data_IF_166306060290
#
_entry.id   IF_166306060290
#
_cell.length_a   1.000
_cell.length_b   1.000
_cell.length_c   1.000
_cell.angle_alpha   90.00
_cell.angle_beta   90.00
_cell.angle_gamma   90.00
#
_symmetry.space_group_name_H-M   'P 1'
#
loop_
_entity.id
_entity.type
_entity.pdbx_description
1 polymer ?
#
# COMPACT_ATOMS: atom_id res chain seq x y z
N UNK A 1 19.78 22.67 -4.04
CA UNK A 1 18.56 23.09 -3.78
C UNK A 1 17.96 21.91 -4.47
N UNK A 2 17.29 21.34 -4.07
CA UNK A 2 16.36 20.10 -5.42
C UNK A 2 15.52 20.89 -6.07
N UNK A 3 15.83 20.78 -7.88
CA UNK A 3 14.65 21.43 -8.51
C UNK A 3 13.79 20.92 -8.41
N UNK A 4 12.20 21.98 -7.75
CA UNK A 4 10.89 21.75 -7.50
C UNK A 4 10.30 20.98 -9.28
N UNK A 5 9.93 19.79 -9.23
CA UNK A 5 9.71 19.18 -10.08
C UNK A 5 7.81 20.00 -10.72
N UNK A 6 7.72 20.41 -11.94
CA UNK A 6 6.46 21.18 -12.07
C UNK A 6 5.13 20.72 -11.65
N UNK A 7 5.28 19.55 -11.82
CA UNK A 7 4.10 18.47 -11.07
C UNK A 7 4.23 18.74 -9.52
N UNK A 8 4.91 19.13 -9.12
CA UNK A 8 4.49 19.31 -7.15
C UNK A 8 4.26 20.88 -7.15
N UNK A 9 4.77 21.79 -8.48
CA UNK A 9 4.18 23.25 -7.79
C UNK A 9 3.36 23.59 -8.31
N UNK A 10 2.14 22.74 -9.40
CA UNK A 10 0.70 22.50 -10.37
C UNK A 10 0.11 21.94 -8.50
N UNK A 11 0.31 20.94 -7.84
CA UNK A 11 -0.30 20.42 -6.83
C UNK A 11 -0.50 20.98 -5.98
N UNK A 12 0.73 21.91 -5.28
CA UNK A 12 1.20 22.66 -4.39
C UNK A 12 -0.60 24.28 -4.10
N UNK A 13 -0.82 24.18 -4.93
CA UNK A 13 -1.73 25.47 -5.38
C UNK A 13 -3.03 24.96 -5.29
N UNK A 14 -3.52 23.01 -5.62
CA UNK A 14 -4.68 22.84 -5.02
C UNK A 14 -5.02 23.29 -3.38
N UNK A 15 -6.48 23.23 -3.41
CA UNK A 15 -7.16 23.40 -1.73
C UNK A 15 -6.71 22.69 -1.02
N UNK A 16 -6.36 21.20 -1.46
CA UNK A 16 -6.05 20.12 -0.45
C UNK A 16 -4.22 20.51 -0.32
N UNK A 17 -3.93 21.14 -1.04
CA UNK A 17 -2.29 20.46 -1.02
C UNK A 17 -1.96 19.64 -2.20
N UNK A 18 -0.98 18.84 -1.62
CA UNK A 18 0.33 18.15 -2.17
C UNK A 18 -0.34 16.57 -1.27
N UNK A 19 -1.24 15.56 -2.44
CA UNK A 19 -1.67 14.61 -2.06
C UNK A 19 -0.70 13.72 -2.49
N UNK A 20 -0.36 12.68 -1.31
CA UNK A 20 1.26 12.05 -0.81
C UNK A 20 0.67 10.86 -0.50
N UNK A 21 1.78 9.86 -1.04
CA UNK A 21 1.68 8.38 -0.51
C UNK A 21 2.87 7.39 -0.62
N UNK A 22 3.06 6.05 -0.19
CA UNK A 22 3.87 5.61 0.06
C UNK A 22 3.30 4.02 -0.52
N UNK A 23 4.28 3.61 -0.75
CA UNK A 23 3.93 2.26 -1.40
C UNK A 23 5.11 0.85 -1.18
N UNK A 24 4.79 -0.05 -0.07
CA UNK A 24 5.15 -1.03 0.34
C UNK A 24 4.98 -2.28 -0.51
N UNK A 25 6.00 -3.30 -0.73
CA UNK A 25 6.12 -4.55 -1.57
C UNK A 25 5.58 -3.89 -2.59
N UNK A 26 5.93 -3.29 -3.26
CA UNK A 26 4.88 -2.49 -4.73
C UNK A 26 5.22 -2.80 -6.03
N UNK A 27 5.80 -4.12 -5.97
CA UNK A 27 6.09 -4.64 -7.63
C UNK A 27 6.74 -4.38 -8.29
N UNK A 28 5.73 -4.60 -9.87
CA UNK A 28 6.22 -3.42 -10.97
C UNK A 28 5.02 -2.23 -10.72
N UNK A 29 5.09 -2.11 -9.37
CA UNK A 29 3.78 -0.17 -9.64
C UNK A 29 2.73 -0.26 -10.07
N UNK A 30 1.83 -1.58 -10.23
CA UNK A 30 0.41 -1.74 -10.68
C UNK A 30 0.16 -0.48 -10.14
N UNK A 31 -0.11 -1.20 -8.83
CA UNK A 31 -1.21 -0.38 -7.13
C UNK A 31 -0.62 1.34 -7.33
N UNK A 32 0.40 1.99 -7.64
CA UNK A 32 0.90 3.10 -7.85
C UNK A 32 0.15 3.69 -9.08
N UNK A 33 -0.19 3.14 -10.18
CA UNK A 33 -0.81 3.70 -11.22
C UNK A 33 -2.17 4.45 -10.99
N UNK A 34 -3.10 3.87 -10.75
CA UNK A 34 -4.18 4.30 -9.74
C UNK A 34 -4.10 5.90 -9.39
N UNK A 35 -3.08 5.85 -8.18
CA UNK A 35 -2.75 7.52 -7.08
C UNK A 35 -2.18 7.76 -8.58
N UNK A 36 -1.10 7.61 -9.35
CA UNK A 36 -0.49 8.81 -10.47
C UNK A 36 -1.88 9.18 -11.40
N UNK A 37 -3.10 8.30 -11.60
CA UNK A 37 -3.57 9.09 -12.57
C UNK A 37 -5.02 10.14 -11.87
N UNK A 38 -5.06 10.05 -10.42
CA UNK A 38 -5.80 10.90 -9.75
C UNK A 38 -4.94 11.78 -9.44
N UNK A 39 -3.16 12.27 -9.59
CA UNK A 39 -2.31 12.89 -9.15
C UNK A 39 -1.35 13.26 -8.25
N UNK A 40 -1.85 11.86 -7.04
CA UNK A 40 -0.96 11.59 -6.00
C UNK A 40 0.52 11.83 -6.31
N UNK A 41 1.89 12.24 -5.71
CA UNK A 41 2.79 11.98 -5.49
C UNK A 41 2.93 10.82 -4.42
N UNK A 42 4.11 10.13 -5.38
CA UNK A 42 4.56 9.04 -4.69
C UNK A 42 6.05 9.77 -3.87
N UNK A 43 5.67 9.53 -2.30
CA UNK A 43 7.27 9.70 -1.94
C UNK A 43 8.03 8.47 -1.85
N UNK A 44 7.86 7.32 -1.95
CA UNK A 44 8.65 6.14 -1.72
C UNK A 44 7.59 4.75 -2.45
N UNK A 45 8.57 4.30 -3.28
CA UNK A 45 7.69 3.42 -3.97
C UNK A 45 9.00 1.92 -3.21
N UNK A 46 8.89 0.89 -2.44
CA UNK A 46 9.76 -0.03 -2.04
C UNK A 46 9.40 -1.52 -2.59
N UNK A 47 10.44 -2.45 -3.14
CA UNK A 47 10.63 -3.42 -3.85
C UNK A 47 11.71 -4.06 -3.43
N UNK A 48 11.77 -5.55 -3.23
CA UNK A 48 12.93 -6.17 -2.80
C UNK A 48 13.88 -6.46 -4.39
N UNK A 49 12.96 -5.99 -5.62
CA UNK A 49 13.52 -6.48 -6.91
C UNK A 49 14.16 -5.62 -7.66
N UNK A 50 15.44 -4.92 -7.61
CA UNK A 50 16.03 -3.96 -8.74
C UNK A 50 14.86 -3.98 -10.23
N UNK A 51 14.84 -4.81 -10.77
CA UNK A 51 13.98 -5.36 -12.23
C UNK A 51 12.68 -4.86 -12.00
N UNK A 52 11.86 -4.84 -10.42
CA UNK A 52 10.69 -4.15 -10.81
C UNK A 52 10.75 -2.89 -10.57
N UNK A 53 11.21 -2.73 -10.08
CA UNK A 53 11.59 -0.93 -9.82
C UNK A 53 12.30 -0.15 -10.99
N UNK A 54 13.01 -0.67 -12.04
CA UNK A 54 13.13 -0.60 -13.18
C UNK A 54 11.83 -0.36 -13.94
N UNK A 55 10.84 -0.88 -14.24
CA UNK A 55 9.76 -0.84 -14.41
C UNK A 55 8.74 0.38 -14.05
N UNK A 56 9.15 0.40 -12.61
CA UNK A 56 8.44 1.88 -11.99
C UNK A 56 9.08 2.76 -12.52
N UNK A 57 10.27 3.00 -12.47
CA UNK A 57 11.17 4.61 -13.08
C UNK A 57 10.38 4.75 -14.48
N UNK A 58 10.92 3.64 -15.31
CA UNK A 58 10.43 3.71 -16.35
C UNK A 58 9.06 4.16 -17.03
N UNK A 59 7.99 4.12 -16.33
CA UNK A 59 6.77 4.64 -16.13
C UNK A 59 6.53 5.73 -15.36
N UNK A 60 7.46 6.14 -14.47
CA UNK A 60 7.48 7.63 -13.75
C UNK A 60 6.55 7.59 -12.85
N UNK A 61 6.57 6.76 -11.73
CA UNK A 61 6.16 5.77 -10.80
C UNK A 61 6.05 7.28 -9.39
N UNK A 62 7.59 7.10 -8.89
CA UNK A 62 8.09 8.28 -8.08
C UNK A 62 8.50 9.38 -9.11
N UNK A 63 8.39 10.42 -8.25
CA UNK A 63 8.93 11.56 -9.09
C UNK A 63 10.14 12.21 -8.47
N UNK A 64 10.84 11.90 -7.47
CA UNK A 64 12.17 11.82 -7.15
C UNK A 64 12.55 10.47 -7.26
N UNK A 65 13.79 9.99 -7.81
CA UNK A 65 14.52 8.59 -8.00
C UNK A 65 15.01 8.09 -7.08
N UNK A 66 14.94 9.32 -5.60
CA UNK A 66 15.39 8.43 -4.52
C UNK A 66 14.35 8.04 -3.85
N UNK A 67 12.86 8.16 -4.65
CA UNK A 67 12.14 7.61 -3.44
C UNK A 67 11.87 6.38 -4.33
N UNK A 68 12.52 5.20 -5.06
CA UNK A 68 12.82 3.87 -6.02
C UNK A 68 13.42 3.19 -4.58
N UNK A 69 12.95 2.59 -3.77
CA UNK A 69 13.99 2.37 -2.69
C UNK A 69 13.76 0.70 -3.05
N UNK A 70 15.45 0.09 -3.40
CA UNK A 70 15.30 -1.49 -3.22
C UNK A 70 15.90 -1.87 -2.33
N UNK A 71 14.64 -2.90 -1.39
CA UNK A 71 15.53 -3.25 -0.13
C UNK A 71 14.58 -4.18 0.43
N UNK A 72 14.84 -4.77 1.55
CA UNK A 72 14.51 -5.86 2.23
C UNK A 72 13.62 -5.03 3.29
N UNK A 73 11.98 -5.57 3.58
CA UNK A 73 11.56 -5.00 4.59
C UNK A 73 11.72 -5.10 6.08
N UNK A 74 12.12 -6.45 5.77
CA UNK A 74 12.82 -6.71 7.64
C UNK A 74 14.02 -6.01 7.67
N UNK A 75 14.46 -4.84 7.26
CA UNK A 75 15.95 -4.57 7.75
C UNK A 75 15.62 -3.66 7.84
N UNK A 76 15.98 -3.28 9.10
CA UNK A 76 15.67 -1.20 9.74
C UNK A 76 16.33 -0.45 9.23
N UNK A 77 17.50 -0.19 8.10
CA UNK A 77 17.91 0.22 6.73
C UNK A 77 16.90 0.68 5.87
N UNK A 78 16.04 -0.67 5.43
CA UNK A 78 14.80 0.19 4.43
C UNK A 78 13.62 0.82 5.00
N UNK A 79 13.46 0.82 6.89
CA UNK A 79 12.84 1.35 7.35
C UNK A 79 13.19 2.95 7.27
N UNK A 80 14.53 3.51 7.90
CA UNK A 80 15.22 4.43 8.00
C UNK A 80 15.01 4.97 6.40
N UNK A 81 15.34 3.98 5.44
CA UNK A 81 15.30 5.09 3.55
C UNK A 81 14.00 5.54 3.63
N UNK A 82 13.04 4.86 4.13
CA UNK A 82 11.68 5.25 3.53
C UNK A 82 10.78 6.67 4.81
N UNK A 83 11.94 6.86 5.74
CA UNK A 83 11.79 7.66 6.82
C UNK A 83 12.15 9.02 6.40
N UNK A 84 13.45 8.84 5.85
CA UNK A 84 14.64 9.57 5.13
C UNK A 84 13.91 10.37 4.13
N UNK A 85 13.19 9.74 2.90
CA UNK A 85 12.46 10.13 1.75
C UNK A 85 11.06 11.10 2.43
N UNK A 86 10.47 10.70 3.25
CA UNK A 86 9.41 11.37 4.16
C UNK A 86 9.80 12.56 4.67
N UNK A 87 10.94 12.52 5.40
CA UNK A 87 11.49 13.87 6.15
C UNK A 87 12.06 14.72 5.24
N UNK A 88 12.78 14.26 3.85
CA UNK A 88 13.25 15.22 2.60
C UNK A 88 11.80 15.50 2.10
N UNK A 89 10.46 14.96 2.37
CA UNK A 89 9.51 15.53 1.21
C UNK A 89 8.97 16.23 2.34
N UNK A 90 9.04 16.20 3.78
CA UNK A 90 8.37 16.90 4.43
C UNK A 90 9.51 18.60 4.43
N UNK A 91 10.59 18.47 4.47
CA UNK A 91 11.50 19.75 4.48
C UNK A 91 11.45 20.40 3.02
N UNK A 92 11.34 20.06 1.89
CA UNK A 92 12.12 20.69 0.77
C UNK A 92 9.89 20.78 0.09
N UNK A 93 8.91 19.98 0.68
CA UNK A 93 7.92 20.03 -0.30
C UNK A 93 6.80 20.67 0.52
N UNK A 94 7.32 20.36 1.92
CA UNK A 94 6.11 21.43 2.76
C UNK A 94 4.98 20.32 2.99
N UNK A 95 4.91 18.88 2.76
CA UNK A 95 3.73 18.15 3.58
C UNK A 95 3.76 17.57 4.72
N UNK A 96 2.71 17.90 5.29
CA UNK A 96 2.43 18.09 7.19
C UNK A 96 2.37 16.46 7.49
N UNK A 97 1.84 15.56 6.59
CA UNK A 97 1.36 14.07 6.70
C UNK A 97 1.17 13.19 5.93
N UNK A 98 1.69 11.86 5.82
CA UNK A 98 1.05 10.94 4.61
C UNK A 98 -0.13 11.02 4.54
N UNK A 99 -0.25 11.31 3.53
CA UNK A 99 -2.03 10.72 2.68
C UNK A 99 -2.40 9.66 3.06
N UNK A 100 -1.34 8.26 2.03
CA UNK A 100 -1.68 6.99 1.85
C UNK A 100 -0.52 6.34 2.17
N UNK A 101 -0.42 4.95 2.88
CA UNK A 101 0.10 3.92 2.78
C UNK A 101 -0.29 3.11 2.13
N UNK A 102 -0.14 2.86 0.89
CA UNK A 102 -0.53 1.25 -0.01
C UNK A 102 0.56 0.24 0.43
N UNK A 103 -0.14 -0.96 0.89
CA UNK A 103 0.64 -2.41 1.17
C UNK A 103 0.22 -3.73 0.54
N UNK A 104 1.55 -4.19 -0.08
CA UNK A 104 0.72 -5.24 -0.94
C UNK A 104 1.64 -6.92 -0.17
N UNK A 105 1.86 -7.10 0.92
CA UNK A 105 2.75 -7.53 1.60
C UNK A 105 2.53 -9.33 0.82
N UNK A 106 3.66 -9.99 0.91
CA UNK A 106 2.98 -11.22 -0.29
C UNK A 106 2.41 -12.14 0.91
N UNK A 107 1.88 -12.77 1.12
CA UNK A 107 1.04 -13.93 1.43
C UNK A 107 0.88 -15.55 0.98
N UNK A 108 1.29 -16.35 1.12
CA UNK A 108 1.08 -18.02 1.19
C UNK A 108 -0.25 -18.01 2.01
N UNK A 109 -1.01 -18.17 1.23
CA UNK A 109 -2.47 -18.37 2.02
C UNK A 109 -2.56 -20.02 3.00
N UNK A 110 -3.41 -20.07 3.74
CA UNK A 110 -3.42 -20.88 4.48
C UNK A 110 -3.23 -22.34 3.80
N UNK A 111 -2.06 -23.30 3.88
CA UNK A 111 -1.58 -25.07 2.99
C UNK A 111 -1.80 -25.95 4.38
N UNK A 112 -3.05 -26.50 4.05
CA UNK A 112 -3.07 -27.59 4.93
C UNK A 112 -2.31 -28.72 4.81
N UNK A 113 -0.77 -28.75 4.74
CA UNK A 113 -0.13 -29.64 4.34
C UNK A 113 1.17 -29.55 5.40
N UNK A 114 1.13 -30.25 6.23
CA UNK A 114 2.20 -30.20 6.90
C UNK A 114 3.82 -30.74 6.50
N UNK A 115 4.17 -29.80 6.09
CA UNK A 115 5.95 -29.68 5.62
C UNK A 115 6.21 -28.81 5.31
N UNK A 116 5.63 -27.26 4.92
CA UNK A 116 6.13 -26.05 4.83
C UNK A 116 5.36 -24.88 5.56
N UNK A 117 5.48 -25.21 6.79
CA UNK A 117 4.51 -24.39 8.05
C UNK A 117 6.03 -23.17 8.07
N UNK A 118 7.18 -23.12 8.20
CA UNK A 118 8.69 -22.55 8.67
C UNK A 118 8.08 -21.23 7.57
N UNK A 119 8.20 -21.83 6.59
CA UNK A 119 8.93 -20.46 5.56
C UNK A 119 7.65 -19.56 5.26
N UNK A 120 5.92 -20.63 5.52
CA UNK A 120 5.00 -19.89 5.15
C UNK A 120 4.59 -18.45 6.38
N UNK A 121 5.00 -19.44 7.29
CA UNK A 121 4.89 -18.04 8.38
C UNK A 121 5.59 -16.65 8.61
N UNK A 122 6.99 -17.19 8.06
CA UNK A 122 8.21 -16.33 7.95
C UNK A 122 7.86 -14.96 6.57
N UNK A 123 6.57 -15.38 5.75
CA UNK A 123 6.25 -14.29 4.59
C UNK A 123 5.21 -13.81 5.40
N UNK A 124 4.30 -14.68 5.98
CA UNK A 124 2.91 -13.93 6.32
C UNK A 124 3.40 -12.70 7.11
N UNK A 125 4.18 -13.00 8.19
CA UNK A 125 4.76 -12.17 9.04
C UNK A 125 5.69 -10.84 8.54
N UNK A 126 5.83 -10.79 6.82
CA UNK A 126 5.59 -9.41 6.33
C UNK A 126 5.04 -8.78 6.31
N UNK A 127 3.15 -8.60 6.58
CA UNK A 127 2.13 -7.68 6.77
C UNK A 127 2.75 -6.90 7.99
N UNK A 128 3.78 -7.36 9.42
CA UNK A 128 4.06 -6.83 10.77
C UNK A 128 4.56 -5.59 10.34
N UNK A 129 5.98 -5.64 8.84
CA UNK A 129 6.45 -4.37 8.42
C UNK A 129 5.38 -4.08 8.17
N UNK A 130 4.33 -3.74 7.58
CA UNK A 130 3.80 -2.89 6.76
C UNK A 130 2.54 -2.18 8.19
N UNK A 131 2.58 -2.99 9.16
CA UNK A 131 2.01 -2.34 10.49
C UNK A 131 3.15 -1.43 11.46
N UNK A 132 3.92 -1.97 11.81
CA UNK A 132 5.03 -1.25 12.23
C UNK A 132 5.31 0.20 10.98
N UNK A 133 5.12 0.21 9.76
CA UNK A 133 5.33 1.43 9.48
C UNK A 133 4.05 2.25 8.95
N UNK A 134 2.38 1.80 9.22
CA UNK A 134 1.59 2.76 9.72
C UNK A 134 1.91 3.23 11.20
N UNK A 135 2.59 2.73 11.81
CA UNK A 135 2.58 3.06 13.59
C UNK A 135 3.59 3.90 13.16
N UNK A 136 4.62 4.07 12.73
CA UNK A 136 5.77 4.62 12.43
C UNK A 136 5.23 6.50 11.81
N UNK A 137 4.48 5.94 10.47
CA UNK A 137 4.38 7.69 9.55
C UNK A 137 3.16 8.05 10.42
N UNK A 138 2.39 7.08 10.54
CA UNK A 138 0.75 7.88 11.06
C UNK A 138 -0.05 7.93 9.60
N UNK A 139 -0.20 7.44 8.46
CA UNK A 139 -0.55 8.14 7.67
C UNK A 139 -2.28 8.38 8.11
N UNK A 140 -2.57 9.00 7.24
CA UNK A 140 -4.10 9.68 7.21
C UNK A 140 -5.26 8.48 6.82
N UNK A 141 -4.71 7.46 6.01
CA UNK A 141 -5.44 5.80 5.33
C UNK A 141 -4.35 4.80 5.23
N UNK A 142 -4.73 4.10 5.14
CA UNK A 142 -4.06 2.94 5.20
C UNK A 142 -4.78 1.84 4.29
N UNK A 143 -4.25 1.09 3.31
CA UNK A 143 -4.23 0.27 2.72
C UNK A 143 -3.61 -0.97 2.19
N UNK A 144 -4.05 -2.12 3.08
CA UNK A 144 -3.58 -3.32 2.66
C UNK A 144 -4.28 -4.28 1.57
N UNK A 145 -4.20 -4.30 0.71
CA UNK A 145 -4.27 -5.36 -0.44
C UNK A 145 -3.87 -7.33 -0.29
N UNK A 146 -4.65 -7.88 -0.59
CA UNK A 146 -4.11 -9.28 -0.11
C UNK A 146 -5.06 -10.24 -0.72
N UNK A 147 -4.77 -11.78 -1.21
CA UNK A 147 -5.49 -12.75 -1.68
C UNK A 147 -6.93 -13.02 -0.01
N UNK A 148 -8.28 -13.73 -0.92
CA UNK A 148 -9.21 -13.72 -0.02
C UNK A 148 -8.73 -14.34 1.38
N UNK A 149 -7.74 -15.50 1.41
CA UNK A 149 -7.68 -15.86 2.54
C UNK A 149 -6.48 -15.34 3.76
N UNK A 150 -6.58 -14.18 3.12
CA UNK A 150 -5.54 -13.56 3.96
C UNK A 150 -5.84 -13.04 5.47
N UNK A 151 -6.52 -12.62 6.33
CA UNK A 151 -7.05 -12.46 7.54
C UNK A 151 -6.93 -13.60 8.67
N UNK A 152 -7.34 -14.61 7.63
CA UNK A 152 -7.31 -16.20 8.78
C UNK A 152 -5.73 -16.68 8.65
N UNK A 153 -4.67 -16.10 7.79
CA UNK A 153 -3.20 -16.39 7.90
C UNK A 153 -3.08 -16.57 9.31
N UNK A 154 -1.90 -17.12 10.04
CA UNK A 154 -1.09 -16.74 10.80
C UNK A 154 -0.17 -15.83 10.86
N UNK A 155 0.62 -15.05 11.53
CA UNK A 155 1.37 -14.00 11.34
C UNK A 155 1.71 -14.28 12.73
N UNK A 156 3.67 -14.08 13.09
CA UNK A 156 4.00 -14.03 14.03
C UNK A 156 4.01 -12.28 14.42
N UNK A 157 3.64 -11.75 15.11
CA UNK A 157 3.51 -10.38 15.78
C UNK A 157 4.37 -9.56 16.25
N UNK A 158 4.72 -7.89 16.37
CA UNK A 158 5.59 -7.28 16.85
C UNK A 158 6.40 -7.63 18.39
N UNK A 159 4.71 -8.59 19.17
CA UNK A 159 5.13 -9.01 20.17
C UNK A 159 5.50 -10.20 20.71
N UNK A 160 6.45 -11.02 19.35
CA UNK A 160 6.82 -12.40 19.16
C UNK A 160 5.30 -13.17 18.92
N UNK A 161 3.97 -13.01 19.57
CA UNK A 161 3.27 -13.78 19.61
C UNK A 161 2.31 -14.13 18.41
N UNK A 162 2.08 -15.67 17.64
CA UNK A 162 1.90 -15.71 16.66
C UNK A 162 0.07 -15.68 16.67
N UNK A 163 -0.21 -14.96 16.14
CA UNK A 163 -2.13 -14.74 16.04
C UNK A 163 -2.56 -14.60 14.47
N UNK A 164 -3.65 -14.61 14.24
CA UNK A 164 -4.25 -13.84 12.82
C UNK A 164 -3.84 -12.64 12.37
N UNK A 165 -3.40 -12.32 11.08
CA UNK A 165 -3.38 -10.99 10.43
C UNK A 165 -4.45 -10.20 10.90
N UNK A 166 -5.33 -10.64 11.03
CA UNK A 166 -6.58 -9.81 11.48
C UNK A 166 -6.35 -9.15 12.95
N UNK A 167 -6.44 -10.13 13.43
CA UNK A 167 -5.88 -9.89 15.33
C UNK A 167 -4.74 -9.14 15.25
N UNK A 168 -3.70 -9.28 14.74
CA UNK A 168 -2.54 -8.26 14.62
C UNK A 168 -2.59 -7.13 14.27
N UNK A 169 -3.60 -7.13 12.95
CA UNK A 169 -3.82 -5.01 12.83
C UNK A 169 -5.01 -4.96 13.53
N UNK A 170 -5.58 -5.47 14.22
CA UNK A 170 -6.47 -5.10 15.33
C UNK A 170 -6.21 -4.52 16.46
N UNK A 171 -5.38 -5.17 17.19
CA UNK A 171 -4.32 -5.26 18.08
C UNK A 171 -3.20 -4.02 18.37
N UNK A 172 -2.61 -3.29 16.79
CA UNK A 172 -1.45 -2.56 16.92
C UNK A 172 -2.13 -1.27 16.18
N UNK A 173 -3.55 -1.39 15.39
CA UNK A 173 -3.97 -0.57 14.58
C UNK A 173 -5.37 0.17 15.35
N UNK A 174 -6.03 -0.57 15.66
CA UNK A 174 -7.46 -0.13 15.48
C UNK A 174 -7.85 1.20 17.17
N UNK A 175 -6.21 1.09 18.10
CA UNK A 175 -6.72 2.84 18.97
C UNK A 175 -6.46 3.49 18.14
N UNK A 176 -6.34 3.60 16.89
CA UNK A 176 -5.54 4.85 16.07
C UNK A 176 -6.71 5.04 15.16
N UNK A 177 -7.15 3.55 14.27
CA UNK A 177 -7.57 3.89 12.84
C UNK A 177 -8.92 3.00 13.09
N UNK A 178 -9.87 3.48 12.59
CA UNK A 178 -10.93 2.91 12.23
C UNK A 178 -11.02 1.66 10.86
N UNK A 179 -11.09 0.59 10.83
CA UNK A 179 -11.27 -0.46 9.96
C UNK A 179 -12.32 -0.73 9.38
N UNK A 180 -11.91 -1.19 8.02
CA UNK A 180 -12.83 -2.01 7.39
C UNK A 180 -12.18 -2.94 6.60
N UNK A 181 -12.72 -4.34 6.67
CA UNK A 181 -11.92 -4.91 5.98
C UNK A 181 -12.91 -5.68 4.68
N UNK A 182 -12.88 -6.20 4.07
CA UNK A 182 -13.71 -6.40 2.60
C UNK A 182 -12.89 -7.30 1.65
N UNK A 183 -14.03 -8.06 1.32
CA UNK A 183 -13.78 -9.38 0.24
C UNK A 183 -14.49 -8.99 -0.62
N UNK A 184 -13.34 -8.84 -2.04
CA UNK A 184 -14.19 -7.67 -3.12
C UNK A 184 -13.91 -8.99 -4.53
N UNK A 185 -14.32 -8.64 -5.16
CA UNK A 185 -14.13 -9.44 -6.78
C UNK A 185 -13.67 -7.56 -7.91
N UNK A 186 -12.43 -7.50 -8.21
CA UNK A 186 -12.37 -6.55 -8.97
C UNK A 186 -13.07 -6.60 -10.26
N UNK A 187 -13.63 -7.52 -11.24
CA UNK A 187 -14.67 -7.62 -12.21
C UNK A 187 -15.55 -6.66 -11.74
N UNK A 188 -16.21 -6.53 -10.49
CA UNK A 188 -17.43 -5.94 -9.80
C UNK A 188 -16.72 -4.03 -9.79
N UNK A 189 -15.64 -3.95 -10.38
CA UNK A 189 -15.47 -2.64 -10.74
C UNK A 189 -14.81 -1.99 -11.64
N UNK A 190 -15.01 -2.78 -12.51
CA UNK A 190 -14.57 -2.62 -13.99
C UNK A 190 -12.92 -3.28 -14.38
N UNK A 191 -13.09 -3.91 -13.56
CA UNK A 191 -11.48 -4.70 -13.78
C UNK A 191 -11.91 -6.09 -15.01
N UNK A 192 -11.25 -5.88 -16.22
CA UNK A 192 -11.86 -7.17 -17.14
C UNK A 192 -11.22 -8.75 -16.89
N UNK A 193 -11.07 -8.97 -15.48
CA UNK A 193 -10.27 -10.22 -15.00
C UNK A 193 -11.50 -10.73 -13.66
N UNK A 194 -12.42 -11.39 -13.34
CA UNK A 194 -12.60 -12.00 -11.83
C UNK A 194 -11.29 -12.14 -11.10
N UNK A 195 -11.16 -11.11 -10.19
CA UNK A 195 -10.10 -11.57 -9.17
C UNK A 195 -10.53 -10.92 -7.84
N UNK A 196 -10.64 -11.93 -7.28
CA UNK A 196 -11.32 -11.75 -5.75
C UNK A 196 -10.15 -11.33 -4.95
N UNK A 197 -9.92 -10.22 -4.30
CA UNK A 197 -9.03 -9.67 -3.34
C UNK A 197 -9.34 -9.03 -1.43
N UNK A 198 -9.08 -9.23 -0.85
CA UNK A 198 -9.50 -9.12 0.58
C UNK A 198 -8.34 -7.48 0.30
N UNK A 199 -9.68 -6.21 0.53
CA UNK A 199 -9.22 -5.03 1.03
C UNK A 199 -9.47 -4.61 2.23
N UNK A 200 -8.30 -4.11 3.18
CA UNK A 200 -8.02 -3.70 4.85
C UNK A 200 -7.77 -2.00 4.39
N UNK A 201 -9.07 -1.63 4.73
CA UNK A 201 -8.72 -0.05 4.65
C UNK A 201 -8.65 0.48 6.15
N UNK A 202 -7.81 1.07 6.79
CA UNK A 202 -7.84 2.25 7.55
C UNK A 202 -7.87 3.41 7.65
N UNK A 203 -9.06 4.16 8.58
CA UNK A 203 -8.84 5.79 8.39
C UNK A 203 -8.25 6.36 9.54
N UNK A 204 -7.77 7.19 10.00
CA UNK A 204 -7.30 7.56 11.02
C UNK A 204 -8.34 8.44 12.07
N UNK A 205 -8.14 7.96 13.24
CA UNK A 205 -9.65 8.30 13.93
C UNK A 205 -9.73 9.62 14.01
N UNK A 206 -8.44 10.64 13.71
CA UNK A 206 -8.71 12.29 13.90
C UNK A 206 -9.14 12.31 12.30
N UNK A 207 -9.43 11.80 11.47
CA UNK A 207 -10.07 12.11 10.20
C UNK A 207 -11.69 11.87 10.28
N UNK A 208 -12.36 12.91 10.49
CA UNK A 208 -13.88 13.19 11.38
C UNK A 208 -14.86 12.97 10.10
N UNK A 209 -14.30 13.52 8.69
CA UNK A 209 -14.95 13.30 7.80
C UNK A 209 -15.55 12.57 6.71
N UNK A 210 -14.57 11.43 7.03
CA UNK A 210 -14.36 10.40 6.37
C UNK A 210 -14.56 8.77 6.97
N UNK A 211 -14.92 7.97 6.57
CA UNK A 211 -15.27 6.76 7.17
C UNK A 211 -14.70 5.89 5.80
N UNK A 212 -14.06 4.65 6.44
CA UNK A 212 -13.39 3.75 5.67
C UNK A 212 -14.74 2.96 4.38
N UNK A 213 -15.45 3.29 4.77
CA UNK A 213 -17.26 3.00 3.66
C UNK A 213 -16.90 4.07 2.46
N UNK A 214 -16.55 5.26 2.70
CA UNK A 214 -16.91 6.42 1.70
C UNK A 214 -15.51 5.97 0.84
N UNK A 215 -14.83 5.13 0.86
CA UNK A 215 -13.34 5.30 0.22
C UNK A 215 -13.55 3.98 -0.66
N UNK A 216 -14.58 2.99 -0.56
CA UNK A 216 -14.60 1.89 -1.26
C UNK A 216 -15.09 2.33 -2.78
N UNK A 217 -14.65 2.16 -3.80
CA UNK A 217 -15.41 2.27 -4.94
C UNK A 217 -17.20 1.81 -5.22
N UNK A 218 -17.77 2.67 -5.76
CA UNK A 218 -18.90 2.22 -6.87
C UNK A 218 -18.50 0.82 -7.29
N UNK A 219 -19.74 -0.09 -7.59
CA UNK A 219 -19.51 -0.82 -8.00
C UNK A 219 -20.27 -0.86 -9.93
N UNK A 220 -18.99 -0.86 -10.52
CA UNK A 220 -19.59 -1.06 -12.13
C UNK A 220 -19.66 -2.14 -13.17
N UNK A 221 -20.37 -1.98 -14.28
CA UNK A 221 -20.40 -3.75 -15.09
C UNK A 221 -18.97 -3.84 -15.46
N UNK A 222 -19.26 -5.25 -15.29
CA UNK A 222 -18.32 -6.07 -15.68
C UNK A 222 -17.61 -5.83 -17.08
N UNK A 223 -16.58 -5.75 -17.22
CA UNK A 223 -16.54 -5.90 -19.10
C UNK A 223 -15.79 -7.26 -19.04
N UNK A 224 -16.04 -7.69 -20.41
CA UNK A 224 -15.43 -9.03 -20.86
C UNK A 224 -13.99 -8.56 -21.64
N UNK A 225 -13.56 -10.12 -21.91
CA UNK A 225 -12.26 -9.73 -22.91
C UNK A 225 -12.60 -9.30 -24.15
N UNK A 226 -13.96 -10.05 -24.94
CA UNK A 226 -14.09 -9.74 -26.15
C UNK A 226 -14.27 -7.55 -26.28
N UNK A 227 -14.57 -7.10 -24.95
CA UNK A 227 -14.69 -5.57 -25.07
C UNK A 227 -13.23 -4.96 -25.09
N UNK A 228 -12.52 -5.73 -23.85
CA UNK A 228 -11.33 -5.24 -23.88
C UNK A 228 -10.17 -5.45 -24.48
N UNK A 229 -10.30 -6.01 -25.14
CA UNK A 229 -9.07 -6.81 -25.98
C UNK A 229 -9.12 -7.96 -27.29
N UNK A 230 -10.65 -7.66 -27.72
CA UNK A 230 -10.81 -8.45 -29.05
C UNK A 230 -10.37 -7.82 -30.46
N UNK A 231 -9.85 -6.64 -30.25
CA UNK A 231 -9.38 -5.62 -31.32
C UNK A 231 -7.92 -5.90 -31.82
N UNK A 232 -6.94 -6.97 -30.67
CA UNK A 232 -5.75 -7.31 -30.52
C UNK A 232 -5.32 -8.37 -31.63
#
# INVERSE_FOLDING_TARGET
MIETPASIVADRKSVYGLRTYISLFSSAGIGCYGFKLEGFQCIASVELLEKRLKIQRYNNKCTLDSGYICGDMTQEETHNAILREYDLWHNAFGIKELDVLIATPPCQGMSVANHKKGNELKRNSLVVESITMVKRLKPRFFIFENVRAFLRSICTDVDGVDKSIESAIDSNLSGDYNILYKVVNFKDYGCPSSRTRTLVIGVRKDQLEVTPYDIFPDKQPEKTLRETIGHL
#
